data_IF_224379818631
#
_entry.id   IF_224379818631
#
_cell.length_a   1.000
_cell.length_b   1.000
_cell.length_c   1.000
_cell.angle_alpha   90.00
_cell.angle_beta   90.00
_cell.angle_gamma   90.00
#
_symmetry.space_group_name_H-M   'P 1'
#
loop_
_entity.id
_entity.type
_entity.pdbx_description
1 polymer ?
#
# COMPACT_ATOMS: atom_id res chain seq x y z
N UNK A 1 -6.50 -9.40 31.05
CA UNK A 1 -6.52 -7.68 30.48
C UNK A 1 -7.25 -7.22 31.41
N UNK A 2 -6.83 -5.54 31.85
CA UNK A 2 -7.13 -4.64 32.51
C UNK A 2 -8.02 -3.20 31.69
N UNK A 3 -8.38 -2.68 32.53
CA UNK A 3 -8.97 -1.45 32.04
C UNK A 3 -7.83 -0.22 31.28
N UNK A 4 -6.57 -0.49 31.65
CA UNK A 4 -5.53 0.21 30.96
C UNK A 4 -5.42 -0.23 29.46
N UNK A 5 -5.62 -1.44 29.18
CA UNK A 5 -5.19 -2.49 27.90
C UNK A 5 -6.00 -1.85 26.81
N UNK A 6 -7.92 -1.75 27.63
CA UNK A 6 -8.61 -1.51 26.75
C UNK A 6 -8.84 0.24 26.41
N UNK A 7 -7.95 0.87 27.47
CA UNK A 7 -7.45 2.64 27.08
C UNK A 7 -6.49 2.14 26.04
N UNK A 8 -5.62 1.76 26.42
CA UNK A 8 -4.02 1.70 25.10
C UNK A 8 -4.77 1.25 23.35
N UNK A 9 -6.23 0.16 23.84
CA UNK A 9 -6.77 0.36 21.93
C UNK A 9 -7.72 1.03 21.15
N UNK A 10 -8.05 1.36 22.62
CA UNK A 10 -8.74 2.77 21.97
C UNK A 10 -7.91 4.18 21.98
N UNK A 11 -6.91 3.85 22.62
CA UNK A 11 -5.82 5.51 22.21
C UNK A 11 -5.06 4.78 20.61
N UNK A 12 -4.59 3.70 20.75
CA UNK A 12 -3.77 3.42 19.44
C UNK A 12 -5.09 3.34 17.94
N UNK A 13 -6.55 2.62 18.28
CA UNK A 13 -7.67 3.13 17.26
C UNK A 13 -8.08 4.65 16.68
N UNK A 14 -7.61 5.04 18.06
CA UNK A 14 -8.40 6.62 17.74
C UNK A 14 -7.55 7.36 17.36
N UNK A 15 -6.25 7.77 17.73
CA UNK A 15 -5.04 8.66 18.03
C UNK A 15 -3.60 7.60 16.89
N UNK A 16 -3.88 6.64 16.82
CA UNK A 16 -2.36 6.21 16.02
C UNK A 16 -1.62 5.37 17.11
N UNK A 17 -0.54 5.10 16.28
CA UNK A 17 1.26 4.97 16.85
C UNK A 17 1.25 6.09 17.81
N UNK A 18 2.06 6.35 19.16
CA UNK A 18 2.49 7.22 19.75
C UNK A 18 3.69 7.36 19.35
N UNK A 19 3.70 9.18 19.03
CA UNK A 19 4.47 10.35 18.11
C UNK A 19 6.17 9.81 18.85
N UNK A 20 6.14 8.85 19.48
CA UNK A 20 7.65 8.97 19.89
C UNK A 20 8.38 8.14 18.97
N UNK A 21 8.85 9.14 17.65
CA UNK A 21 9.11 8.70 16.11
C UNK A 21 9.92 10.70 16.14
N UNK A 22 10.92 10.93 17.09
CA UNK A 22 11.76 12.15 16.61
C UNK A 22 12.73 11.56 15.81
N UNK A 23 13.14 10.54 15.65
CA UNK A 23 13.94 9.75 14.61
C UNK A 23 13.87 8.49 13.94
N UNK A 24 14.10 8.40 13.06
CA UNK A 24 13.67 7.40 12.19
C UNK A 24 14.57 5.73 12.52
N UNK A 25 16.08 6.50 12.90
CA UNK A 25 17.10 5.58 13.07
C UNK A 25 16.82 4.88 14.26
N UNK A 26 16.42 6.10 15.27
CA UNK A 26 16.51 5.60 16.59
C UNK A 26 14.88 4.48 17.03
N UNK A 27 14.11 4.63 16.72
CA UNK A 27 12.82 3.58 16.10
C UNK A 27 13.62 2.14 15.24
N UNK A 28 14.09 2.22 14.73
CA UNK A 28 14.56 1.24 13.76
C UNK A 28 16.06 0.31 14.53
N UNK A 29 16.57 1.16 15.94
CA UNK A 29 17.40 0.63 16.46
C UNK A 29 16.60 -0.26 17.63
N UNK A 30 15.64 0.14 18.51
CA UNK A 30 14.39 -0.10 19.08
C UNK A 30 13.63 -1.18 18.68
N UNK A 31 13.52 -1.22 17.21
CA UNK A 31 13.19 -2.55 16.77
C UNK A 31 13.48 -3.32 17.00
N UNK A 32 14.88 -3.59 16.66
CA UNK A 32 16.05 -4.35 16.11
C UNK A 32 16.21 -5.36 17.10
N UNK A 33 16.54 -4.96 18.45
CA UNK A 33 16.33 -4.87 19.81
C UNK A 33 15.28 -5.55 20.57
N UNK A 34 14.28 -5.38 20.36
CA UNK A 34 12.97 -5.59 20.77
C UNK A 34 12.48 -7.31 20.13
N UNK A 35 12.99 -7.50 17.99
CA UNK A 35 12.88 -8.34 17.66
C UNK A 35 13.79 -8.98 18.19
N UNK A 36 14.72 -9.05 18.73
CA UNK A 36 16.24 -9.92 18.92
C UNK A 36 15.54 -10.66 20.53
N UNK A 37 15.28 -9.64 21.08
CA UNK A 37 14.28 -10.19 22.52
C UNK A 37 13.43 -11.36 22.79
N UNK A 38 12.71 -11.51 21.57
CA UNK A 38 11.43 -12.56 21.39
C UNK A 38 11.75 -13.33 20.92
N UNK A 39 10.41 -14.23 21.21
CA UNK A 39 10.53 -15.67 20.60
C UNK A 39 10.17 -15.77 19.46
N UNK A 40 10.58 -16.06 18.32
CA UNK A 40 9.94 -16.27 16.81
C UNK A 40 8.86 -17.32 16.47
N UNK A 41 7.84 -17.14 15.65
CA UNK A 41 7.27 -17.99 15.99
C UNK A 41 6.60 -18.03 14.07
N UNK A 42 6.97 -19.52 13.57
CA UNK A 42 5.79 -20.02 12.51
C UNK A 42 4.26 -19.18 12.30
N UNK A 43 4.22 -18.57 13.36
CA UNK A 43 2.28 -18.02 13.10
C UNK A 43 2.21 -17.66 12.05
N UNK A 44 0.94 -18.06 11.84
CA UNK A 44 0.13 -17.43 10.42
C UNK A 44 -0.54 -16.04 10.66
N UNK A 45 -0.39 -15.79 11.90
CA UNK A 45 -1.04 -14.60 11.98
C UNK A 45 0.03 -13.00 12.26
N UNK A 46 -0.07 -12.40 10.64
CA UNK A 46 0.98 -11.53 11.02
C UNK A 46 0.32 -10.15 11.24
N UNK A 47 -0.96 -10.13 11.40
CA UNK A 47 -1.68 -8.34 11.76
C UNK A 47 -3.27 -8.30 12.41
N UNK A 48 -3.40 -8.00 13.50
CA UNK A 48 -4.89 -7.41 14.07
C UNK A 48 -5.15 -6.32 13.62
N UNK A 49 -6.57 -6.37 13.56
CA UNK A 49 -7.23 -5.17 13.29
C UNK A 49 -8.20 -4.37 14.42
N UNK A 50 -7.29 -3.15 14.53
CA UNK A 50 -7.83 -2.63 15.50
C UNK A 50 -8.59 -1.43 15.56
N UNK A 51 -9.15 -1.42 14.48
CA UNK A 51 -10.21 -0.18 13.78
C UNK A 51 -9.72 0.97 13.23
N UNK A 52 -10.25 1.94 12.69
CA UNK A 52 -9.64 2.90 11.77
C UNK A 52 -8.99 3.10 11.12
N UNK A 53 -9.34 1.54 10.17
CA UNK A 53 -8.13 1.49 9.34
C UNK A 53 -6.17 0.72 9.88
N UNK A 54 -6.40 0.73 10.96
CA UNK A 54 -5.11 0.29 11.71
C UNK A 54 -5.17 -1.11 11.80
N UNK A 55 -4.03 -1.15 12.08
CA UNK A 55 -3.63 -2.93 12.71
C UNK A 55 -2.30 -3.39 13.52
N UNK A 56 -2.30 -3.93 14.29
CA UNK A 56 -0.98 -3.89 14.89
C UNK A 56 -0.55 -5.50 14.12
N UNK A 57 0.82 -4.88 13.48
CA UNK A 57 1.67 -6.26 12.94
C UNK A 57 2.48 -6.72 14.14
N UNK A 58 2.56 -8.20 14.14
CA UNK A 58 3.57 -8.97 15.30
C UNK A 58 4.51 -9.06 14.68
N UNK A 59 5.35 -9.17 15.68
CA UNK A 59 7.23 -9.17 15.74
C UNK A 59 7.55 -10.21 15.22
N UNK A 60 6.78 -10.84 16.65
CA UNK A 60 7.51 -12.31 15.83
C UNK A 60 7.14 -13.06 14.58
N UNK A 61 5.97 -12.81 14.40
CA UNK A 61 6.36 -12.91 12.42
C UNK A 61 6.85 -13.16 11.91
N UNK A 62 7.58 -12.11 12.10
CA UNK A 62 8.20 -11.08 11.18
C UNK A 62 10.08 -11.96 10.97
N UNK A 63 10.52 -12.01 9.80
CA UNK A 63 11.74 -11.82 9.38
C UNK A 63 12.74 -10.70 9.49
N UNK A 64 14.15 -10.78 10.20
CA UNK A 64 15.12 -9.50 9.94
C UNK A 64 15.11 -9.26 8.81
N UNK A 65 14.98 -9.19 7.41
CA UNK A 65 14.68 -8.49 6.66
C UNK A 65 13.83 -7.30 6.45
N UNK A 66 12.04 -7.87 7.15
CA UNK A 66 11.04 -7.13 7.01
C UNK A 66 11.30 -6.36 8.09
N UNK A 67 12.30 -6.64 9.11
CA UNK A 67 12.33 -4.83 10.13
C UNK A 67 12.27 -3.41 9.69
N UNK A 68 13.11 -3.06 8.05
CA UNK A 68 13.32 -1.80 7.80
C UNK A 68 11.55 -1.41 6.86
N UNK A 69 11.53 -2.02 6.67
CA UNK A 69 10.24 -1.86 5.63
C UNK A 69 9.16 -1.94 7.14
N UNK A 70 9.06 -2.29 7.96
CA UNK A 70 7.77 -2.22 9.09
C UNK A 70 8.28 -0.95 9.59
N UNK A 71 9.48 -0.54 10.13
CA UNK A 71 9.76 0.41 10.68
C UNK A 71 9.55 1.83 9.79
N UNK A 72 9.90 2.20 8.54
CA UNK A 72 9.01 3.06 7.57
C UNK A 72 7.79 3.14 7.68
N UNK A 73 7.26 1.77 7.30
CA UNK A 73 5.46 2.05 7.37
C UNK A 73 4.83 2.43 8.73
N UNK A 74 5.58 1.96 9.96
CA UNK A 74 5.29 2.34 10.96
C UNK A 74 5.21 3.97 11.45
N UNK A 75 6.46 4.51 10.73
CA UNK A 75 7.02 6.33 11.00
C UNK A 75 6.00 6.67 9.93
N UNK A 76 5.89 6.41 8.65
CA UNK A 76 4.79 6.93 7.70
C UNK A 76 3.23 6.74 8.97
N UNK A 77 3.01 5.66 9.01
CA UNK A 77 1.59 5.80 9.64
C UNK A 77 1.45 6.99 10.99
N UNK A 78 2.84 7.02 11.88
CA UNK A 78 2.35 8.13 13.04
C UNK A 78 2.48 9.34 12.16
N UNK A 79 3.35 9.71 11.42
CA UNK A 79 3.41 10.77 11.19
C UNK A 79 1.46 11.68 9.75
N UNK A 80 1.16 9.88 9.55
CA UNK A 80 -0.11 10.47 8.69
C UNK A 80 -1.70 10.42 9.74
N UNK A 81 -1.84 9.72 10.72
CA UNK A 81 -2.68 9.91 11.50
C UNK A 81 -2.43 11.12 11.99
N UNK A 82 -3.73 11.70 12.23
CA UNK A 82 -4.09 12.77 13.24
C UNK A 82 -5.62 12.48 13.13
N UNK A 83 -5.10 11.77 14.30
CA UNK A 83 -6.18 11.08 15.35
C UNK A 83 -7.26 12.24 16.40
N UNK A 84 -8.51 12.15 16.72
CA UNK A 84 -9.31 12.93 17.10
C UNK A 84 -9.15 12.93 18.67
N UNK A 85 -8.96 13.74 19.42
CA UNK A 85 -8.80 13.40 20.60
C UNK A 85 -10.21 13.24 21.20
N UNK A 86 -10.90 14.13 20.77
CA UNK A 86 -13.07 14.22 21.38
C UNK A 86 -13.43 12.86 21.17
N UNK A 87 -12.87 12.35 19.75
CA UNK A 87 -13.81 10.86 19.42
C UNK A 87 -13.25 9.91 20.89
N UNK A 88 -11.48 9.95 20.84
CA UNK A 88 -11.14 9.08 22.06
C UNK A 88 -11.87 9.30 23.29
N UNK A 89 -11.71 10.24 23.61
CA UNK A 89 -12.69 10.68 25.12
C UNK A 89 -13.57 10.20 25.30
N UNK A 90 -14.72 10.22 24.18
CA UNK A 90 -16.28 9.64 23.69
C UNK A 90 -16.08 8.34 23.85
N UNK A 91 -15.09 7.51 23.33
CA UNK A 91 -14.45 6.30 23.50
C UNK A 91 -14.58 5.34 24.61
N UNK A 92 -13.82 6.56 25.93
CA UNK A 92 -13.24 6.02 26.67
C UNK A 92 -14.62 5.67 27.79
N UNK A 93 -15.89 6.75 27.53
CA UNK A 93 -16.96 6.60 28.15
C UNK A 93 -17.30 5.39 28.24
N UNK A 94 -17.41 4.62 27.17
CA UNK A 94 -17.98 3.31 27.03
C UNK A 94 -16.65 2.10 27.59
N UNK A 95 -15.97 2.60 28.31
CA UNK A 95 -14.74 1.37 28.77
C UNK A 95 -15.38 0.57 30.26
N UNK A 96 -16.20 2.03 30.68
CA UNK A 96 -16.81 0.96 32.22
C UNK A 96 -17.90 -0.55 31.55
N UNK A 97 -18.42 -0.20 30.54
CA UNK A 97 -19.07 -0.96 30.38
C UNK A 97 -18.38 -2.77 30.11
N UNK A 98 -17.19 -2.57 29.68
CA UNK A 98 -16.67 -3.97 29.25
C UNK A 98 -15.77 -4.03 30.53
N UNK A 99 -15.31 -2.82 31.10
CA UNK A 99 -14.59 -3.22 32.94
C UNK A 99 -15.21 -2.14 33.67
N UNK A 100 -15.91 -3.16 34.14
CA UNK A 100 -17.03 -2.42 35.04
C UNK A 100 -16.14 -1.55 36.82
N UNK A 101 -14.50 -1.84 36.89
CA UNK A 101 -14.05 -1.03 37.76
C UNK A 101 -12.74 -0.33 36.85
N UNK A 102 -13.13 0.30 35.67
CA UNK A 102 -12.49 1.64 34.96
C UNK A 102 -12.81 2.57 35.77
N UNK A 103 -13.83 3.10 36.57
CA UNK A 103 -14.13 4.18 37.39
C UNK A 103 -13.17 5.10 38.05
N UNK A 104 -12.35 4.56 38.73
CA UNK A 104 -10.84 5.12 39.39
C UNK A 104 -10.08 5.08 38.43
N UNK A 105 -9.77 4.90 37.47
CA UNK A 105 -8.51 4.75 36.37
C UNK A 105 -8.81 5.71 35.47
N UNK A 106 -9.94 5.57 35.31
CA UNK A 106 -10.61 6.57 33.97
C UNK A 106 -10.36 7.98 34.56
N UNK A 107 -11.04 8.58 36.07
CA UNK A 107 -10.59 9.83 36.64
C UNK A 107 -9.25 9.71 36.82
N UNK A 108 -7.91 9.37 37.43
CA UNK A 108 -7.17 9.60 37.60
C UNK A 108 -6.20 9.68 35.88
N UNK A 109 -6.52 9.52 34.83
CA UNK A 109 -6.59 8.75 33.43
C UNK A 109 -6.44 10.23 32.89
N UNK A 110 -7.85 10.83 33.09
CA UNK A 110 -8.34 12.00 32.64
C UNK A 110 -7.27 13.52 33.35
N UNK A 111 -7.21 12.80 35.09
CA UNK A 111 -6.11 14.17 35.63
C UNK A 111 -4.64 14.16 35.19
N UNK A 112 -3.76 13.19 34.73
CA UNK A 112 -3.04 13.45 33.82
C UNK A 112 -3.26 13.61 32.34
N UNK A 113 -4.58 13.77 31.69
CA UNK A 113 -4.88 14.55 30.63
C UNK A 113 -4.43 13.64 29.76
N UNK A 114 -4.94 12.03 29.92
CA UNK A 114 -5.37 10.78 29.19
C UNK A 114 -3.54 10.56 27.88
N UNK A 115 -2.82 10.75 28.46
CA UNK A 115 -1.20 10.01 27.85
C UNK A 115 -1.12 8.88 27.56
N UNK A 116 -0.57 8.58 26.43
CA UNK A 116 -0.19 6.93 25.69
C UNK A 116 0.11 6.00 27.46
N UNK A 117 -0.73 4.95 27.29
CA UNK A 117 -0.50 4.23 28.00
C UNK A 117 -0.15 2.56 27.36
N UNK A 118 0.92 2.95 28.54
CA UNK A 118 1.29 0.86 28.47
C UNK A 118 0.40 -0.43 28.81
N UNK A 119 0.77 -1.54 28.38
CA UNK A 119 -0.25 -2.81 28.27
C UNK A 119 -0.41 -2.93 30.78
N UNK A 120 -0.76 -3.43 30.91
CA UNK A 120 -0.58 -4.10 32.24
C UNK A 120 -0.10 -4.65 32.51
N UNK A 121 0.86 -5.11 33.72
CA UNK A 121 1.32 -6.70 34.11
C UNK A 121 0.53 -7.36 33.58
N UNK A 122 -0.27 -7.56 34.11
CA UNK A 122 -1.35 -9.10 33.70
C UNK A 122 -1.40 -9.45 32.45
N UNK A 123 -1.86 -8.26 31.37
CA UNK A 123 -1.02 -8.52 29.87
C UNK A 123 -0.41 -8.74 29.57
N UNK A 124 0.88 -8.36 29.92
CA UNK A 124 2.40 -8.53 29.22
C UNK A 124 2.62 -9.93 29.64
N UNK A 125 2.52 -10.26 30.76
CA UNK A 125 2.58 -11.88 31.03
C UNK A 125 1.97 -12.67 30.18
N UNK A 126 0.26 -12.58 30.13
CA UNK A 126 -0.02 -13.04 28.84
C UNK A 126 0.26 -13.51 27.92
N UNK A 127 0.40 -12.39 27.12
CA UNK A 127 0.32 -11.98 25.64
C UNK A 127 1.45 -11.79 25.19
N UNK A 128 2.81 -10.98 25.87
CA UNK A 128 4.05 -10.50 26.00
C UNK A 128 4.00 -9.80 24.37
N UNK A 129 3.12 -8.49 24.44
CA UNK A 129 2.74 -7.99 22.97
C UNK A 129 3.87 -7.27 22.56
N UNK A 130 4.47 -8.14 21.27
CA UNK A 130 5.44 -7.16 20.82
C UNK A 130 4.79 -6.94 19.38
N UNK A 131 4.62 -5.54 18.77
CA UNK A 131 4.17 -5.12 17.51
C UNK A 131 4.27 -3.79 17.29
N UNK A 132 3.77 -3.77 15.94
CA UNK A 132 3.95 -1.85 15.43
C UNK A 132 2.51 -1.57 14.87
N UNK A 133 1.98 -0.48 15.30
CA UNK A 133 0.84 -0.22 14.85
C UNK A 133 1.22 0.78 13.23
N UNK A 134 0.39 0.09 12.16
CA UNK A 134 0.35 0.82 10.89
C UNK A 134 -1.00 0.43 10.19
N UNK A 135 -0.93 1.38 9.24
CA UNK A 135 -2.32 1.22 8.40
C UNK A 135 -2.44 -0.16 7.94
N UNK A 136 -3.98 -0.37 7.89
CA UNK A 136 -4.27 -1.50 6.65
C UNK A 136 -3.83 -1.62 5.71
N UNK A 137 -3.09 -0.79 4.52
CA UNK A 137 -2.44 -1.05 3.64
C UNK A 137 -1.20 -0.79 3.63
N UNK A 138 -0.47 -0.68 4.82
CA UNK A 138 1.00 -0.74 5.07
C UNK A 138 1.10 -2.79 5.03
N UNK A 139 0.08 -2.75 5.83
CA UNK A 139 0.05 -4.57 6.44
C UNK A 139 -0.49 -5.42 5.27
N UNK A 140 -1.00 -5.00 3.99
CA UNK A 140 -1.53 -5.18 2.95
C UNK A 140 -0.24 -5.34 1.85
N UNK A 141 0.65 -4.49 2.00
CA UNK A 141 1.91 -4.34 0.95
C UNK A 141 2.91 -5.56 1.61
N UNK A 142 3.03 -5.28 2.80
CA UNK A 142 3.46 -6.29 4.03
C UNK A 142 3.27 -8.20 3.32
N UNK A 143 2.16 -8.18 3.45
CA UNK A 143 1.62 -9.57 2.82
C UNK A 143 2.01 -9.47 1.18
N UNK A 144 1.19 -8.79 0.59
CA UNK A 144 1.92 -9.03 -0.91
C UNK A 144 3.35 -9.22 -1.06
N UNK A 145 4.24 -8.25 -0.43
CA UNK A 145 5.90 -8.74 -0.66
C UNK A 145 6.32 -10.34 -0.12
N UNK A 146 5.30 -11.01 1.13
CA UNK A 146 5.10 -12.29 1.09
C UNK A 146 5.00 -13.13 0.17
N UNK A 147 3.90 -12.91 -0.09
CA UNK A 147 3.45 -13.55 -1.41
C UNK A 147 4.51 -13.75 -2.78
N UNK A 148 4.63 -12.57 -2.82
CA UNK A 148 5.65 -12.28 -4.01
C UNK A 148 6.72 -13.47 -4.09
N UNK A 149 7.26 -12.74 -2.62
CA UNK A 149 8.66 -13.97 -2.57
C UNK A 149 8.07 -15.85 -2.60
N UNK A 150 7.22 -16.11 -2.32
CA UNK A 150 6.94 -17.25 -2.08
C UNK A 150 6.62 -17.70 -3.96
N UNK A 151 6.05 -16.70 -4.69
CA UNK A 151 6.04 -17.22 -6.24
C UNK A 151 7.45 -17.10 -6.81
N UNK A 152 8.32 -16.17 -6.35
CA UNK A 152 9.61 -16.07 -7.19
C UNK A 152 10.55 -16.94 -6.45
N UNK A 153 10.58 -18.11 -5.77
CA UNK A 153 10.98 -19.20 -5.25
C UNK A 153 10.31 -19.96 -6.37
N UNK A 154 9.00 -20.42 -6.77
CA UNK A 154 8.43 -21.32 -8.17
C UNK A 154 8.89 -20.88 -9.17
N UNK A 155 8.62 -19.57 -9.16
CA UNK A 155 9.14 -19.30 -10.90
C UNK A 155 9.84 -17.73 -10.77
N UNK A 156 10.93 -18.32 -11.61
CA UNK A 156 11.96 -16.67 -12.18
C UNK A 156 12.10 -16.28 -13.59
N UNK A 157 12.24 -15.72 -14.15
CA UNK A 157 11.95 -14.21 -13.35
C UNK A 157 10.02 -14.18 -13.18
N UNK A 158 9.80 -13.38 -12.90
CA UNK A 158 8.23 -13.16 -11.96
C UNK A 158 7.74 -11.81 -13.25
N UNK A 159 6.72 -12.02 -13.59
CA UNK A 159 5.91 -10.42 -14.03
C UNK A 159 4.85 -10.46 -13.57
N UNK A 160 4.47 -9.27 -12.96
CA UNK A 160 3.36 -8.65 -12.10
C UNK A 160 2.78 -7.59 -12.60
N UNK A 161 1.55 -7.03 -12.37
CA UNK A 161 0.56 -5.80 -12.60
C UNK A 161 0.39 -5.16 -11.56
N UNK A 162 0.74 -4.10 -11.01
CA UNK A 162 -0.01 -2.68 -10.28
C UNK A 162 -0.72 -2.32 -10.89
N UNK A 163 -2.23 -2.25 -10.82
CA UNK A 163 -3.37 -2.00 -11.98
C UNK A 163 -4.12 -0.98 -10.67
N UNK A 164 -4.69 -0.11 -10.92
CA UNK A 164 -5.61 0.85 -9.99
C UNK A 164 -6.04 2.01 -10.27
N UNK A 165 -7.07 2.96 -9.20
CA UNK A 165 -6.87 4.27 -10.00
C UNK A 165 -5.66 5.25 -10.01
N UNK A 166 -6.13 6.44 -10.42
CA UNK A 166 -5.26 7.36 -10.67
C UNK A 166 -4.75 7.42 -8.85
N UNK A 167 -4.18 7.96 -8.39
CA UNK A 167 -3.92 8.29 -7.47
C UNK A 167 -3.71 7.29 -5.95
N UNK A 168 -4.23 6.24 -6.29
CA UNK A 168 -4.31 5.12 -5.34
C UNK A 168 -3.20 4.66 -4.84
N UNK A 169 -1.82 4.99 -4.87
CA UNK A 169 -0.32 4.70 -4.40
C UNK A 169 0.32 3.54 -5.15
N UNK A 170 0.07 3.20 -6.73
CA UNK A 170 0.52 2.17 -7.23
C UNK A 170 2.12 2.52 -7.44
N UNK A 171 2.42 3.76 -7.92
CA UNK A 171 4.02 4.39 -7.71
C UNK A 171 4.36 4.63 -6.46
N UNK A 172 3.90 4.69 -5.14
CA UNK A 172 4.66 4.35 -3.86
C UNK A 172 4.42 2.54 -3.63
N UNK A 173 3.97 1.46 -4.24
CA UNK A 173 3.46 0.59 -3.82
C UNK A 173 4.95 -0.23 -4.63
N UNK A 174 5.51 0.56 -5.74
CA UNK A 174 6.22 0.09 -6.83
C UNK A 174 7.53 0.59 -6.43
N UNK A 175 7.75 1.37 -5.79
CA UNK A 175 8.84 2.26 -5.09
C UNK A 175 9.30 1.33 -3.80
N UNK A 176 8.31 1.22 -3.16
CA UNK A 176 8.50 0.19 -2.13
C UNK A 176 9.63 -1.69 -2.83
N UNK A 177 9.00 -2.02 -3.84
CA UNK A 177 9.15 -3.19 -4.28
C UNK A 177 10.35 -2.93 -4.95
N UNK A 178 11.04 -1.80 -5.52
CA UNK A 178 12.11 -1.63 -6.24
C UNK A 178 13.76 -1.74 -4.23
N UNK A 179 12.46 -1.43 -3.38
CA UNK A 179 13.55 -1.06 -2.36
C UNK A 179 13.76 -2.64 -1.62
N UNK A 180 12.91 -3.21 -1.96
CA UNK A 180 12.98 -4.88 -1.19
C UNK A 180 13.48 -6.16 -2.29
N UNK A 181 12.77 -6.02 -3.78
CA UNK A 181 13.38 -6.75 -4.41
C UNK A 181 14.68 -6.24 -5.54
N UNK A 182 15.30 -7.20 -5.59
CA UNK A 182 16.10 -6.40 -7.37
C UNK A 182 14.83 -6.64 -8.37
N UNK A 183 14.70 -5.75 -8.76
CA UNK A 183 13.16 -5.53 -9.87
C UNK A 183 13.21 -4.64 -10.75
N UNK A 184 12.75 -4.22 -12.18
CA UNK A 184 12.78 -3.46 -12.97
C UNK A 184 10.95 -3.29 -12.17
N UNK A 185 10.74 -2.11 -12.99
CA UNK A 185 9.66 -1.22 -12.54
C UNK A 185 9.56 -0.42 -14.19
N UNK A 186 8.29 -1.04 -14.65
CA UNK A 186 7.87 -0.42 -16.01
C UNK A 186 6.58 0.62 -16.13
N UNK A 187 6.62 1.76 -16.35
CA UNK A 187 5.03 2.74 -16.22
C UNK A 187 4.12 2.67 -17.97
N UNK A 188 3.10 2.34 -17.26
CA UNK A 188 1.87 2.13 -18.44
C UNK A 188 1.80 3.28 -19.23
N UNK A 189 2.00 4.62 -18.09
CA UNK A 189 2.11 6.17 -19.06
C UNK A 189 3.32 6.37 -20.39
N UNK A 190 4.41 5.46 -20.22
CA UNK A 190 5.40 5.56 -21.02
C UNK A 190 4.70 4.84 -22.22
N UNK A 191 3.45 4.09 -22.74
CA UNK A 191 2.60 3.62 -23.71
C UNK A 191 1.31 4.12 -24.06
N UNK A 192 1.24 5.57 -23.79
CA UNK A 192 0.26 5.88 -24.46
C UNK A 192 0.53 6.30 -25.72
N UNK A 193 -0.70 6.66 -26.77
CA UNK A 193 -0.89 6.40 -27.87
C UNK A 193 -0.33 8.04 -28.18
N UNK A 194 0.25 7.68 -29.85
CA UNK A 194 0.69 9.26 -30.33
C UNK A 194 -0.24 9.54 -31.06
N UNK A 195 -0.08 11.39 -31.43
CA UNK A 195 -1.60 11.64 -31.83
C UNK A 195 -1.97 11.00 -32.82
N UNK A 196 -1.57 10.97 -33.99
CA UNK A 196 -1.89 10.13 -34.79
C UNK A 196 -2.77 9.53 -34.70
N UNK A 197 -2.72 8.50 -33.96
CA UNK A 197 -3.05 7.05 -33.31
C UNK A 197 -4.27 6.99 -32.61
N UNK A 198 -4.51 8.54 -32.41
CA UNK A 198 -6.21 8.85 -31.41
C UNK A 198 -6.84 9.49 -31.86
N UNK A 199 -7.66 8.08 -33.06
CA UNK A 199 -8.74 8.53 -33.86
C UNK A 199 -10.02 8.46 -32.65
N UNK A 200 -11.07 9.12 -32.94
CA UNK A 200 -12.07 9.02 -32.61
C UNK A 200 -12.86 7.23 -32.00
N UNK A 201 -12.97 6.71 -32.82
CA UNK A 201 -13.55 5.15 -32.67
C UNK A 201 -11.88 3.90 -31.51
N UNK A 202 -10.68 5.22 -31.90
CA UNK A 202 -9.98 4.00 -31.10
C UNK A 202 -9.92 5.01 -29.53
N UNK A 203 -10.11 6.26 -29.19
CA UNK A 203 -10.69 6.37 -27.56
C UNK A 203 -11.72 6.20 -27.30
N UNK A 204 -12.56 5.95 -28.17
CA UNK A 204 -14.28 5.22 -27.75
C UNK A 204 -13.75 3.85 -26.75
N UNK A 205 -12.91 3.43 -27.33
CA UNK A 205 -12.40 1.67 -26.43
C UNK A 205 -12.39 1.84 -25.46
N UNK A 206 -12.58 1.21 -24.32
CA UNK A 206 -11.96 1.36 -23.17
C UNK A 206 -10.95 0.93 -22.88
N UNK A 207 -9.76 1.76 -22.03
CA UNK A 207 -8.43 1.55 -22.24
C UNK A 207 -7.87 2.07 -23.49
N UNK A 208 -8.55 2.46 -24.80
CA UNK A 208 -8.34 2.91 -25.85
C UNK A 208 -7.08 3.48 -25.83
N UNK A 209 -7.05 4.49 -24.97
CA UNK A 209 -5.94 5.39 -24.94
C UNK A 209 -4.39 5.11 -24.78
N UNK A 210 -4.17 3.92 -24.55
CA UNK A 210 -2.82 3.03 -24.12
C UNK A 210 -2.56 2.23 -25.61
N UNK A 211 -1.45 2.32 -26.15
CA UNK A 211 -0.97 1.35 -26.76
C UNK A 211 -0.74 0.37 -26.76
N UNK A 212 -1.36 -0.50 -26.52
CA UNK A 212 -1.10 -2.11 -25.61
C UNK A 212 -0.80 -2.84 -26.46
N UNK A 213 -0.84 -2.79 -28.26
CA UNK A 213 -0.09 -3.60 -28.91
C UNK A 213 1.37 -3.21 -28.59
N UNK A 214 1.94 -2.08 -28.69
CA UNK A 214 3.13 -1.81 -28.22
C UNK A 214 3.80 -2.57 -27.49
N UNK A 215 3.06 -2.43 -26.63
CA UNK A 215 3.56 -2.57 -25.05
C UNK A 215 3.36 -4.15 -25.12
N UNK A 216 2.39 -4.88 -25.70
CA UNK A 216 3.11 -6.17 -26.23
C UNK A 216 4.12 -6.93 -26.83
N UNK A 217 4.20 -6.25 -27.62
CA UNK A 217 5.13 -6.17 -28.36
C UNK A 217 6.66 -5.87 -28.04
N UNK A 218 7.03 -4.84 -27.19
CA UNK A 218 8.26 -4.22 -27.10
C UNK A 218 8.75 -4.68 -26.08
N UNK A 219 7.78 -4.79 -24.89
CA UNK A 219 7.75 -5.43 -23.25
C UNK A 219 7.44 -6.61 -23.10
N UNK A 220 6.29 -6.96 -23.74
CA UNK A 220 5.85 -8.82 -22.98
C UNK A 220 6.43 -9.41 -23.07
N UNK A 221 6.91 -9.25 -24.94
CA UNK A 221 6.89 -10.81 -25.55
C UNK A 221 8.65 -10.64 -25.17
N UNK A 222 9.57 -10.41 -24.65
CA UNK A 222 11.08 -9.97 -25.00
C UNK A 222 11.39 -10.50 -23.04
N UNK A 223 9.86 -9.95 -22.36
CA UNK A 223 9.75 -10.53 -20.80
C UNK A 223 9.76 -12.19 -21.17
N UNK A 224 8.57 -12.73 -21.90
CA UNK A 224 8.22 -13.60 -21.52
C UNK A 224 9.12 -14.74 -22.47
N UNK A 225 10.38 -14.56 -22.73
CA UNK A 225 11.55 -15.17 -23.31
C UNK A 225 12.63 -15.09 -22.33
N UNK A 226 11.96 -14.26 -21.29
CA UNK A 226 13.13 -14.68 -20.36
C UNK A 226 14.23 -13.08 -20.58
N UNK A 227 14.22 -12.25 -21.39
CA UNK A 227 15.38 -11.11 -22.43
C UNK A 227 15.09 -10.07 -21.26
N UNK A 228 15.94 -9.09 -21.88
CA UNK A 228 15.73 -7.88 -21.31
C UNK A 228 15.25 -6.99 -22.41
N UNK A 229 14.58 -5.85 -22.01
CA UNK A 229 13.34 -4.92 -22.59
C UNK A 229 14.25 -3.78 -22.75
N UNK A 230 13.32 -3.94 -24.25
CA UNK A 230 14.34 -1.94 -24.61
C UNK A 230 12.50 -1.69 -25.68
N UNK A 231 12.64 -0.33 -25.06
CA UNK A 231 11.48 0.25 -25.60
C UNK A 231 11.38 2.08 -25.41
N UNK A 232 10.66 2.78 -26.15
CA UNK A 232 10.27 4.16 -25.99
C UNK A 232 9.73 4.83 -25.85
N UNK A 233 10.10 5.34 -24.64
CA UNK A 233 8.78 6.39 -23.68
C UNK A 233 8.26 7.20 -24.70
N UNK A 234 6.68 7.52 -23.47
CA UNK A 234 5.97 8.40 -24.76
C UNK A 234 6.49 9.41 -23.96
N UNK A 235 6.24 11.07 -24.49
CA UNK A 235 6.15 12.40 -23.94
C UNK A 235 4.99 13.09 -24.46
N UNK A 236 4.21 13.24 -22.94
CA UNK A 236 3.02 14.11 -23.61
C UNK A 236 3.44 15.41 -23.97
N UNK A 237 4.66 16.20 -23.89
CA UNK A 237 4.96 17.39 -23.93
C UNK A 237 5.39 17.30 -25.88
N UNK A 238 5.54 16.49 -26.69
CA UNK A 238 5.47 16.40 -28.12
C UNK A 238 4.58 15.34 -28.86
N UNK A 239 3.76 14.93 -27.30
CA UNK A 239 2.95 13.90 -28.54
C UNK A 239 3.13 12.65 -28.91
N UNK A 240 4.82 12.31 -28.77
CA UNK A 240 5.26 11.19 -29.44
C UNK A 240 6.12 10.67 -28.55
N UNK A 241 7.31 9.84 -29.10
CA UNK A 241 8.05 9.06 -28.42
C UNK A 241 9.31 9.54 -28.30
N UNK A 242 10.21 9.28 -27.39
CA UNK A 242 11.36 10.23 -26.92
C UNK A 242 12.27 9.35 -27.01
N UNK A 243 13.10 9.21 -26.20
CA UNK A 243 14.25 8.84 -25.45
C UNK A 243 13.84 6.69 -25.46
N UNK A 244 14.83 6.23 -25.72
CA UNK A 244 14.94 4.63 -25.64
C UNK A 244 15.60 4.31 -23.91
N UNK A 245 14.74 3.47 -23.66
CA UNK A 245 15.12 2.92 -21.99
C UNK A 245 15.38 1.40 -22.45
N UNK A 246 16.45 0.77 -21.60
CA UNK A 246 16.87 -0.58 -21.79
C UNK A 246 17.00 -1.05 -20.55
N UNK A 247 16.41 -1.85 -20.23
CA UNK A 247 16.37 -2.80 -18.72
C UNK A 247 16.60 -4.55 -19.00
N UNK A 248 17.38 -4.72 -17.93
CA UNK A 248 18.26 -6.09 -18.20
C UNK A 248 17.16 -6.33 -17.69
N UNK A 249 17.32 -8.09 -17.85
CA UNK A 249 16.63 -9.26 -17.43
C UNK A 249 16.69 -8.70 -15.66
N UNK A 250 15.70 -9.36 -15.11
CA UNK A 250 15.51 -9.31 -13.48
C UNK A 250 14.78 -10.38 -13.26
N UNK A 251 14.99 -10.74 -11.67
CA UNK A 251 14.07 -11.76 -11.01
C UNK A 251 12.66 -11.70 -11.10
N UNK A 252 12.45 -9.91 -10.68
CA UNK A 252 11.17 -9.25 -11.03
C UNK A 252 10.86 -8.35 -11.71
N UNK A 253 9.51 -8.39 -12.84
CA UNK A 253 9.52 -7.27 -13.54
C UNK A 253 8.04 -7.05 -12.96
N UNK A 254 7.78 -5.13 -12.68
CA UNK A 254 6.40 -4.95 -11.99
C UNK A 254 6.56 -3.80 -13.08
N UNK A 255 5.01 -4.23 -13.57
CA UNK A 255 4.35 -3.39 -14.54
C UNK A 255 3.55 -2.33 -13.89
N UNK A 256 3.68 -1.63 -13.54
CA UNK A 256 2.75 -0.30 -12.94
C UNK A 256 1.76 0.47 -13.85
N UNK A 257 0.63 0.76 -13.76
CA UNK A 257 0.19 1.75 -14.39
C UNK A 257 -1.62 1.75 -14.21
N UNK A 258 -2.54 2.85 -14.35
CA UNK A 258 -3.71 2.36 -15.09
C UNK A 258 -3.75 1.60 -16.27
N UNK A 259 -4.73 0.89 -16.95
CA UNK A 259 -4.59 0.10 -17.82
C UNK A 259 -3.99 -1.44 -18.29
N UNK A 260 -2.73 -1.42 -17.27
CA UNK A 260 -1.99 -2.44 -17.12
C UNK A 260 -2.33 -3.79 -17.59
N UNK A 261 -4.01 -3.95 -16.84
CA UNK A 261 -4.63 -5.29 -16.76
C UNK A 261 -5.54 -5.73 -18.19
N UNK A 262 -5.50 -4.71 -19.07
CA UNK A 262 -5.95 -4.87 -20.34
C UNK A 262 -6.26 -6.08 -20.81
N UNK A 263 -7.92 -6.57 -20.99
CA UNK A 263 -7.75 -7.85 -22.15
C UNK A 263 -6.98 -8.98 -22.49
N UNK A 264 -6.19 -7.85 -23.40
CA UNK A 264 -4.87 -8.69 -24.25
C UNK A 264 -3.78 -8.93 -23.35
N UNK A 265 -3.23 -8.21 -22.34
CA UNK A 265 -2.04 -8.13 -21.91
C UNK A 265 -2.50 -9.24 -20.53
N UNK A 266 -3.85 -9.01 -20.46
CA UNK A 266 -4.40 -10.11 -18.51
C UNK A 266 -3.36 -11.59 -18.76
N UNK A 267 -3.31 -12.51 -19.64
CA UNK A 267 -2.62 -14.09 -19.71
C UNK A 267 -0.82 -14.26 -19.97
N UNK A 268 -0.61 -12.72 -19.91
CA UNK A 268 1.01 -12.79 -19.63
C UNK A 268 1.43 -11.83 -18.13
N UNK A 269 1.02 -11.65 -17.16
CA UNK A 269 0.89 -11.89 -15.69
C UNK A 269 1.06 -12.80 -15.30
N UNK A 270 2.03 -13.00 -13.96
CA UNK A 270 1.82 -13.94 -13.25
C UNK A 270 1.08 -13.84 -12.12
N UNK A 271 1.19 -12.71 -11.27
CA UNK A 271 0.61 -11.96 -10.43
C UNK A 271 -0.12 -10.46 -11.03
N UNK A 272 -1.38 -10.30 -10.22
CA UNK A 272 -1.80 -9.12 -10.43
C UNK A 272 -2.42 -8.11 -9.10
N UNK A 273 -2.33 -7.59 -9.03
CA UNK A 273 -3.12 -6.11 -7.35
C UNK A 273 -3.58 -5.22 -8.44
N UNK A 274 -4.73 -4.77 -7.81
CA UNK A 274 -5.38 -3.79 -7.61
C UNK A 274 -5.33 -2.58 -6.78
N UNK A 275 -4.81 -1.22 -6.56
CA UNK A 275 -5.13 -0.53 -5.83
C UNK A 275 -6.31 0.22 -6.12
N UNK A 276 -6.95 0.33 -5.07
CA UNK A 276 -8.53 1.24 -4.67
C UNK A 276 -8.09 2.38 -3.51
N UNK A 277 -8.66 3.58 -3.60
CA UNK A 277 -8.69 4.57 -2.55
C UNK A 277 -10.26 4.75 -3.25
N UNK A 278 -11.14 5.87 -2.10
CA UNK A 278 -12.40 6.68 -1.98
C UNK A 278 -12.02 7.55 -3.11
N UNK A 279 -13.07 7.43 -3.48
CA UNK A 279 -13.32 9.10 -4.10
C UNK A 279 -12.85 10.23 -3.66
N UNK A 280 -13.10 10.87 -2.44
CA UNK A 280 -12.78 11.28 -1.63
C UNK A 280 -11.17 11.41 -1.77
N UNK A 281 -10.75 10.40 -0.91
CA UNK A 281 -9.15 10.64 -1.04
C UNK A 281 -8.49 10.94 -2.44
N UNK A 282 -8.78 10.29 -3.85
CA UNK A 282 -8.83 10.22 -4.74
C UNK A 282 -8.36 11.49 -5.16
N UNK A 283 -9.60 12.23 -5.27
CA UNK A 283 -9.30 13.56 -5.00
C UNK A 283 -8.36 14.56 -4.20
N UNK A 284 -8.54 14.60 -3.40
CA UNK A 284 -7.47 15.18 -2.21
C UNK A 284 -6.50 14.83 -2.50
N UNK A 285 -5.94 13.25 -3.19
CA UNK A 285 -4.18 13.48 -3.21
C UNK A 285 -3.81 13.89 -4.64
N UNK A 286 -5.05 13.78 -5.35
CA UNK A 286 -4.63 14.85 -6.95
C UNK A 286 -4.56 15.82 -7.15
N UNK A 287 -5.16 16.59 -5.78
CA UNK A 287 -5.06 17.77 -5.71
C UNK A 287 -4.06 18.60 -4.81
N UNK A 288 -3.74 17.88 -4.05
CA UNK A 288 -2.49 18.02 -3.47
C UNK A 288 -1.16 17.72 -3.91
N UNK A 289 -1.30 16.81 -5.41
CA UNK A 289 0.05 16.26 -6.05
C UNK A 289 0.41 17.79 -6.94
N UNK A 290 -1.31 17.50 -7.82
CA UNK A 290 -1.25 18.39 -9.04
C UNK A 290 -1.90 19.47 -9.33
N UNK A 291 -2.30 20.34 -8.47
CA UNK A 291 -3.23 21.24 -8.15
C UNK A 291 -4.68 21.46 -8.98
N UNK A 292 -5.13 22.32 -8.32
CA UNK A 292 -6.68 22.83 -8.95
C UNK A 292 -6.82 22.89 -10.57
N UNK A 293 -5.83 23.29 -11.34
CA UNK A 293 -6.15 23.34 -12.71
C UNK A 293 -6.20 21.37 -12.44
N UNK A 294 -5.35 21.37 -12.46
CA UNK A 294 -5.01 19.50 -13.21
C UNK A 294 -5.65 18.68 -12.28
N UNK A 295 -6.68 19.01 -11.74
CA UNK A 295 -7.44 18.32 -10.96
C UNK A 295 -9.34 18.23 -11.99
N UNK A 296 -9.12 19.49 -12.49
CA UNK A 296 -10.56 19.17 -13.10
C UNK A 296 -10.37 18.32 -14.37
N UNK A 297 -9.29 18.27 -15.13
CA UNK A 297 -8.88 16.98 -16.10
C UNK A 297 -8.76 16.32 -15.57
N UNK A 298 -8.35 15.69 -14.16
CA UNK A 298 -8.69 14.60 -13.76
C UNK A 298 -10.21 14.16 -13.71
N UNK A 299 -10.85 14.69 -13.07
CA UNK A 299 -12.20 14.95 -12.90
C UNK A 299 -13.01 14.60 -14.65
N UNK A 300 -13.30 15.42 -15.30
CA UNK A 300 -13.59 14.80 -16.26
C UNK A 300 -13.16 14.31 -17.55
N UNK A 301 -12.22 14.17 -17.56
CA UNK A 301 -11.34 13.29 -18.12
C UNK A 301 -10.98 11.74 -17.93
N UNK A 302 -9.54 12.35 -16.85
CA UNK A 302 -9.23 10.55 -16.75
C UNK A 302 -10.19 9.49 -15.71
N UNK A 303 -10.68 10.11 -14.29
CA UNK A 303 -11.19 9.28 -13.89
C UNK A 303 -12.63 8.73 -14.40
N UNK A 304 -13.27 9.51 -15.50
CA UNK A 304 -14.13 8.49 -16.03
C UNK A 304 -13.67 7.59 -17.32
N UNK A 305 -12.95 7.89 -17.80
CA UNK A 305 -11.94 6.85 -18.71
C UNK A 305 -11.14 5.65 -18.12
N UNK A 306 -10.81 6.21 -16.52
CA UNK A 306 -10.28 4.88 -16.05
C UNK A 306 -11.95 3.65 -15.27
N UNK A 307 -12.28 4.17 -14.56
CA UNK A 307 -13.87 4.18 -14.51
C UNK A 307 -14.67 3.53 -15.39
N UNK A 308 -14.90 3.30 -16.61
CA UNK A 308 -15.16 3.26 -17.99
C UNK A 308 -14.57 1.55 -18.37
N UNK A 309 -13.27 1.85 -17.85
CA UNK A 309 -12.53 0.55 -18.44
C UNK A 309 -12.63 -0.10 -17.51
N UNK A 310 -11.84 0.01 -15.89
CA UNK A 310 -12.58 -0.80 -14.84
C UNK A 310 -13.53 -1.43 -15.41
N UNK A 311 -14.87 -0.91 -15.02
CA UNK A 311 -15.96 -1.50 -15.16
C UNK A 311 -16.65 -2.42 -16.35
N UNK A 312 -15.82 -1.67 -17.43
CA UNK A 312 -16.25 -2.91 -19.18
C UNK A 312 -15.34 -4.34 -19.06
N UNK A 313 -14.38 -3.80 -18.10
CA UNK A 313 -13.57 -5.47 -18.01
C UNK A 313 -13.34 -6.17 -16.72
N UNK A 314 -14.21 -5.46 -15.85
CA UNK A 314 -13.97 -5.98 -14.48
C UNK A 314 -12.89 -6.16 -14.10
N UNK A 315 -12.20 -5.07 -14.23
CA UNK A 315 -10.69 -5.31 -13.86
C UNK A 315 -10.23 -5.79 -12.40
N UNK A 316 -10.71 -5.24 -11.75
CA UNK A 316 -10.66 -5.20 -10.18
C UNK A 316 -11.18 -6.58 -9.33
N UNK A 317 -12.36 -7.66 -10.19
CA UNK A 317 -12.30 -8.75 -9.96
C UNK A 317 -11.54 -9.65 -10.61
N UNK A 318 -10.52 -9.73 -11.42
CA UNK A 318 -9.48 -10.34 -12.31
C UNK A 318 -8.01 -9.88 -11.68
N UNK A 319 -7.95 -9.31 -10.65
CA UNK A 319 -6.94 -9.28 -10.12
C UNK A 319 -6.92 -10.22 -9.03
N UNK A 320 -5.71 -10.52 -8.40
CA UNK A 320 -5.19 -11.99 -7.72
C UNK A 320 -5.34 -10.96 -6.03
N UNK A 321 -4.86 -10.00 -6.25
CA UNK A 321 -5.32 -9.54 -4.76
C UNK A 321 -5.42 -7.80 -4.68
N UNK A 322 -6.27 -7.47 -3.80
CA UNK A 322 -6.62 -5.83 -3.82
C UNK A 322 -6.43 -5.48 -2.19
N UNK A 323 -5.99 -3.86 -2.78
CA UNK A 323 -5.53 -3.17 -1.65
C UNK A 323 -6.43 -1.94 -1.52
N UNK A 324 -7.13 -1.59 -0.33
CA UNK A 324 -7.45 -0.08 -0.47
C UNK A 324 -6.77 0.97 0.47
N UNK A 325 -6.28 2.05 0.24
CA UNK A 325 -5.06 2.96 0.13
C UNK A 325 -5.90 4.42 0.77
#
# INVERSE_FOLDING_TARGET
MEAADGAKLLYQNELGPEHMISNEEDSMKRLVEEWESIPHSSSAFLAEPIGNRLVRVYLNSLSRKELPLLNTMFCQTANQIKGSRERFIRHLDCLPLYFPQADNFLKEYKEKGYPAVSHSSTYRTAYHPAYRVVTESHAGFLQLIRTINRHMQEKSPLIIAIEGNCASGKTTLSSLFAAYFDCNIIHMDDFFLPLGLRTPSRLAQPGGNIHYERFAEEVMAPLQNGSGVSFRRFCCGIMDYCSTVYQPSKPLTVIEGSYCMHPKLLPLYDYSVFLTCSYERQIERIRTRNGEEMLKNFMEKWIPMENQYFSTFHVKEKCSFVIET
#
